data_IF_237913565579
#
_entry.id   IF_237913565579
#
_cell.length_a   1.000
_cell.length_b   1.000
_cell.length_c   1.000
_cell.angle_alpha   90.00
_cell.angle_beta   90.00
_cell.angle_gamma   90.00
#
_symmetry.space_group_name_H-M   'P 1'
#
loop_
_entity.id
_entity.type
_entity.pdbx_description
1 polymer ?
#
# COMPACT_ATOMS: atom_id res chain seq x y z
N UNK A 1 2.60 9.03 -24.12
CA UNK A 1 1.31 7.53 -24.43
C UNK A 1 1.72 6.41 -23.27
N UNK A 2 2.83 6.41 -22.68
CA UNK A 2 3.38 5.74 -21.89
C UNK A 2 2.80 5.46 -20.46
N UNK A 3 3.13 6.78 -19.86
CA UNK A 3 3.02 6.81 -18.58
C UNK A 3 0.76 6.20 -18.05
N UNK A 4 0.26 6.54 -18.88
CA UNK A 4 -1.48 6.45 -18.27
C UNK A 4 -1.15 4.80 -18.40
N UNK A 5 -0.88 4.36 -19.56
CA UNK A 5 -1.09 2.65 -19.44
C UNK A 5 -0.33 2.00 -18.05
N UNK A 6 1.00 2.63 -17.88
CA UNK A 6 1.57 1.97 -16.62
C UNK A 6 1.07 2.56 -15.25
N UNK A 7 0.18 3.27 -15.28
CA UNK A 7 -1.33 3.95 -13.95
C UNK A 7 -2.11 3.01 -13.93
N UNK A 8 -2.66 2.40 -15.36
CA UNK A 8 -3.47 1.57 -15.67
C UNK A 8 -3.14 0.07 -14.85
N UNK A 9 -1.90 -0.46 -15.44
CA UNK A 9 -1.49 -1.72 -14.69
C UNK A 9 -1.01 -1.43 -13.57
N UNK A 10 -0.64 -0.89 -12.64
CA UNK A 10 -0.59 -0.74 -11.72
C UNK A 10 -1.88 -0.45 -10.83
N UNK A 11 -2.74 0.18 -10.93
CA UNK A 11 -4.11 0.40 -10.43
C UNK A 11 -4.57 -1.35 -10.34
N UNK A 12 -4.43 -1.47 -11.73
CA UNK A 12 -5.15 -3.00 -11.70
C UNK A 12 -4.55 -4.47 -11.01
N UNK A 13 -3.26 -4.50 -10.94
CA UNK A 13 -2.18 -5.36 -10.75
C UNK A 13 -2.76 -5.27 -8.97
N UNK A 14 -2.34 -3.86 -8.56
CA UNK A 14 -2.36 -3.76 -6.99
C UNK A 14 -4.08 -3.35 -6.22
N UNK A 15 -4.77 -3.45 -6.84
CA UNK A 15 -6.28 -3.93 -6.68
C UNK A 15 -6.42 -5.22 -6.83
N UNK A 16 -6.20 -5.83 -7.18
CA UNK A 16 -6.96 -7.24 -7.56
C UNK A 16 -5.78 -8.19 -6.70
N UNK A 17 -4.26 -8.02 -6.90
CA UNK A 17 -3.24 -8.51 -6.12
C UNK A 17 -3.86 -8.71 -4.78
N UNK A 18 -3.96 -7.54 -3.83
CA UNK A 18 -4.48 -7.14 -2.49
C UNK A 18 -5.24 -8.12 -2.01
N UNK A 19 -6.76 -7.62 -3.12
CA UNK A 19 -7.85 -8.71 -2.72
C UNK A 19 -7.91 -9.90 -2.70
N UNK A 20 -6.89 -10.41 -3.62
CA UNK A 20 -6.58 -12.13 -3.95
C UNK A 20 -6.14 -12.57 -2.59
N UNK A 21 -4.98 -11.80 -2.45
CA UNK A 21 -4.25 -12.06 -1.45
C UNK A 21 -4.82 -12.27 0.52
N UNK A 22 -5.74 -10.85 0.45
CA UNK A 22 -6.71 -11.21 1.38
C UNK A 22 -7.74 -12.26 1.38
N UNK A 23 -8.74 -12.42 0.19
CA UNK A 23 -9.55 -13.37 0.18
C UNK A 23 -8.88 -14.83 0.34
N UNK A 24 -7.54 -15.15 0.10
CA UNK A 24 -6.55 -16.38 0.27
C UNK A 24 -6.32 -16.39 1.59
N UNK A 25 -6.62 -14.97 2.50
CA UNK A 25 -6.54 -15.64 4.17
C UNK A 25 -7.92 -15.49 4.75
N UNK A 26 -8.50 -15.60 3.87
CA UNK A 26 -10.29 -15.30 4.79
C UNK A 26 -10.67 -16.42 4.83
N UNK A 27 -11.75 -16.85 6.18
CA UNK A 27 -12.15 -17.90 6.16
C UNK A 27 -13.69 -18.09 4.60
N UNK A 28 -13.76 -19.30 4.37
CA UNK A 28 -14.60 -19.77 3.37
C UNK A 28 -15.94 -20.68 3.53
N UNK A 29 -17.22 -19.56 3.51
CA UNK A 29 -17.44 -18.30 2.37
C UNK A 29 -17.28 -16.94 3.54
N UNK A 30 -16.16 -16.04 2.26
CA UNK A 30 -15.80 -14.75 3.43
C UNK A 30 -17.12 -14.15 4.09
N UNK A 31 -16.37 -14.05 5.29
CA UNK A 31 -17.48 -12.89 6.28
C UNK A 31 -18.34 -11.72 5.71
N UNK A 32 -19.90 -11.10 5.51
CA UNK A 32 -19.45 -10.11 5.35
C UNK A 32 -19.18 -8.55 5.78
N UNK A 33 -18.22 -8.81 6.91
CA UNK A 33 -17.12 -8.00 7.25
C UNK A 33 -15.71 -7.47 6.45
N UNK A 34 -15.99 -8.91 5.06
CA UNK A 34 -14.82 -8.58 4.23
C UNK A 34 -15.05 -7.45 3.25
N UNK A 35 -16.20 -7.02 3.12
CA UNK A 35 -16.50 -5.99 2.66
C UNK A 35 -15.62 -4.25 3.01
N UNK A 36 -15.61 -4.48 4.23
CA UNK A 36 -14.89 -3.45 4.86
C UNK A 36 -13.36 -3.52 4.42
N UNK A 37 -12.65 -4.60 4.21
CA UNK A 37 -11.02 -4.42 3.89
C UNK A 37 -11.53 -4.79 2.05
N UNK A 38 -11.83 -4.73 1.47
CA UNK A 38 -12.05 -4.11 0.02
C UNK A 38 -12.29 -2.76 -0.33
N UNK A 39 -12.87 -1.89 0.75
CA UNK A 39 -13.20 -0.60 0.83
C UNK A 39 -12.12 0.00 1.38
N UNK A 40 -11.53 -0.57 2.22
CA UNK A 40 -10.22 -0.18 2.89
C UNK A 40 -8.54 -0.12 1.64
N UNK A 41 -8.71 -1.31 0.84
CA UNK A 41 -8.08 -1.58 -0.31
C UNK A 41 -8.09 -0.55 -1.20
N UNK A 42 -9.55 -0.41 -1.87
CA UNK A 42 -9.92 0.64 -2.49
C UNK A 42 -9.38 1.80 -2.49
N UNK A 43 -9.73 2.41 -1.34
CA UNK A 43 -9.45 3.80 -1.13
C UNK A 43 -8.00 3.96 -0.80
N UNK A 44 -7.07 2.98 -0.68
CA UNK A 44 -5.52 2.73 -0.48
C UNK A 44 -4.81 2.77 -1.66
N UNK A 45 -5.62 2.05 -2.96
CA UNK A 45 -5.26 1.72 -4.12
C UNK A 45 -5.61 2.97 -4.86
N UNK A 46 -6.48 4.19 -4.92
CA UNK A 46 -7.07 5.17 -5.34
C UNK A 46 -5.58 6.36 -4.69
N UNK A 47 -5.19 6.22 -3.33
CA UNK A 47 -4.05 7.07 -2.76
C UNK A 47 -2.75 7.01 -3.50
N UNK A 48 -2.44 5.24 -3.47
CA UNK A 48 -1.42 5.08 -4.14
C UNK A 48 -1.67 5.77 -5.86
N UNK A 49 -2.94 5.70 -6.36
CA UNK A 49 -3.12 6.16 -7.75
C UNK A 49 -2.64 7.76 -8.30
N UNK A 50 -3.34 8.32 -7.27
CA UNK A 50 -2.85 9.99 -7.08
C UNK A 50 -1.16 9.97 -6.70
N UNK A 51 -0.49 9.39 -5.61
CA UNK A 51 0.75 9.04 -5.51
C UNK A 51 2.05 8.74 -6.85
N UNK A 52 0.98 8.25 -7.46
CA UNK A 52 2.01 7.12 -9.26
C UNK A 52 2.04 8.47 -10.13
N UNK A 53 0.90 9.00 -9.94
CA UNK A 53 0.79 10.51 -11.15
C UNK A 53 1.64 11.44 -10.99
N UNK A 54 2.32 11.50 -9.64
CA UNK A 54 3.44 12.26 -9.23
C UNK A 54 4.90 11.66 -9.01
N UNK A 55 4.52 10.60 -8.72
CA UNK A 55 6.13 9.54 -8.45
C UNK A 55 6.36 9.09 -9.91
N UNK A 56 5.98 8.99 -11.03
CA UNK A 56 6.02 8.48 -11.98
C UNK A 56 6.96 9.46 -13.07
N UNK A 57 6.38 11.05 -13.55
CA UNK A 57 7.49 11.95 -13.85
C UNK A 57 8.66 12.08 -13.45
N UNK A 58 9.01 11.74 -11.96
CA UNK A 58 10.46 12.26 -10.82
C UNK A 58 10.77 11.15 -11.24
N UNK A 59 10.07 10.12 -11.26
CA UNK A 59 10.70 8.86 -11.20
C UNK A 59 11.91 8.61 -13.04
N UNK A 60 10.94 9.02 -14.23
CA UNK A 60 11.60 9.39 -15.33
C UNK A 60 12.42 10.23 -15.67
N UNK A 61 12.20 11.48 -14.84
CA UNK A 61 13.47 12.66 -14.66
C UNK A 61 14.69 12.39 -13.46
N UNK A 62 14.66 11.10 -12.91
CA UNK A 62 15.67 10.38 -11.61
C UNK A 62 16.01 11.23 -10.87
N UNK A 63 14.85 11.96 -10.40
CA UNK A 63 15.39 13.53 -9.46
C UNK A 63 15.94 12.92 -7.49
N UNK A 64 16.95 13.25 -6.95
CA UNK A 64 17.58 12.85 -6.49
C UNK A 64 16.71 12.87 -4.84
N UNK A 65 16.62 11.83 -4.28
CA UNK A 65 16.27 11.26 -2.80
C UNK A 65 14.86 10.51 -3.42
N UNK A 66 14.52 10.36 -4.74
CA UNK A 66 13.00 9.92 -4.55
C UNK A 66 12.97 8.79 -3.95
N UNK A 67 13.77 7.70 -4.12
CA UNK A 67 13.82 6.26 -3.06
C UNK A 67 13.27 6.55 -1.48
N UNK A 68 13.97 7.48 -0.93
CA UNK A 68 13.51 7.89 0.00
C UNK A 68 12.50 8.11 0.11
N UNK A 69 11.42 9.19 -0.19
CA UNK A 69 10.54 10.31 -0.55
C UNK A 69 9.78 8.96 -0.94
N UNK A 70 9.50 8.15 -1.76
CA UNK A 70 8.86 7.24 -2.09
C UNK A 70 8.89 6.02 -0.60
N UNK A 71 10.01 5.94 -0.16
CA UNK A 71 9.98 5.01 1.22
C UNK A 71 9.15 5.56 2.45
N UNK A 72 9.35 7.07 2.55
CA UNK A 72 8.75 7.99 3.79
C UNK A 72 7.00 7.52 3.17
N UNK A 73 6.87 7.91 2.16
CA UNK A 73 5.06 7.67 1.66
C UNK A 73 4.49 6.54 2.41
N UNK A 74 5.37 5.35 2.15
CA UNK A 74 4.64 4.27 2.61
C UNK A 74 4.98 3.43 3.66
N UNK A 75 5.95 4.45 4.59
CA UNK A 75 5.95 4.13 6.04
C UNK A 75 4.76 5.08 6.57
N UNK A 76 4.59 6.30 6.15
CA UNK A 76 3.76 6.73 6.76
C UNK A 76 2.12 6.22 6.52
N UNK A 77 1.94 6.17 5.57
CA UNK A 77 0.76 5.12 4.76
C UNK A 77 0.46 3.41 5.93
N UNK A 78 1.66 2.80 5.99
CA UNK A 78 1.47 1.51 7.35
C UNK A 78 1.35 2.23 8.15
N UNK A 79 1.71 3.23 9.03
CA UNK A 79 1.50 4.30 10.72
C UNK A 79 -0.09 4.51 10.04
N UNK A 80 -0.77 5.10 9.35
CA UNK A 80 -1.48 5.46 9.18
C UNK A 80 -3.02 4.49 9.10
N UNK A 81 -2.38 3.32 8.53
CA UNK A 81 -3.28 2.27 8.37
C UNK A 81 -3.60 1.30 9.81
N UNK A 82 -1.87 1.29 10.63
CA UNK A 82 -1.89 0.73 11.62
C UNK A 82 -2.75 1.26 12.68
N UNK A 83 -2.73 2.63 12.92
CA UNK A 83 -3.76 3.66 13.77
C UNK A 83 -4.80 3.54 13.44
N UNK A 84 -5.65 3.61 12.01
CA UNK A 84 -6.68 3.33 11.84
C UNK A 84 -7.60 1.81 12.34
N UNK A 85 -6.90 0.76 12.39
CA UNK A 85 -6.93 0.20 12.86
C UNK A 85 -7.65 -0.33 14.78
N UNK A 86 -6.05 0.26 15.08
CA UNK A 86 -5.92 0.48 16.34
C UNK A 86 -7.67 1.43 17.14
N UNK A 87 -7.97 2.52 16.34
CA UNK A 87 -8.80 3.16 16.56
C UNK A 87 -10.33 2.34 16.40
N UNK A 88 -10.09 1.86 15.61
CA UNK A 88 -11.39 0.81 14.96
C UNK A 88 -11.53 -0.25 15.98
N UNK A 89 -10.84 -1.02 16.75
CA UNK A 89 -10.88 -1.67 17.83
C UNK A 89 -10.58 -1.07 19.52
N UNK A 90 -10.45 -0.29 19.23
CA UNK A 90 -10.16 0.93 20.54
C UNK A 90 -10.61 0.06 21.84
N UNK A 91 -11.90 -0.43 21.90
CA UNK A 91 -12.21 -1.40 23.48
C UNK A 91 -11.52 -2.44 23.57
N UNK A 92 -10.31 -3.41 22.25
CA UNK A 92 -9.54 -4.72 22.66
C UNK A 92 -8.24 -3.40 22.70
N UNK A 93 -7.74 -2.92 22.02
CA UNK A 93 -6.73 -1.66 22.20
C UNK A 93 -6.74 -1.32 23.49
N UNK A 94 -7.36 -0.96 24.53
CA UNK A 94 -7.40 -0.37 25.68
C UNK A 94 -6.81 -1.17 26.51
N UNK A 95 -7.16 -2.61 26.46
CA UNK A 95 -6.86 -3.83 27.33
C UNK A 95 -5.84 -4.45 26.91
N UNK A 96 -5.35 -3.76 25.76
CA UNK A 96 -3.85 -4.53 25.60
C UNK A 96 -2.52 -4.09 26.01
N UNK A 97 -1.41 -4.72 26.16
CA UNK A 97 -0.58 -4.52 26.51
C UNK A 97 0.21 -3.46 25.46
N UNK A 98 1.27 -2.17 26.40
CA UNK A 98 1.92 -1.44 25.26
C UNK A 98 2.91 -2.11 24.44
N UNK A 99 3.17 -3.54 24.43
CA UNK A 99 4.37 -4.03 23.97
C UNK A 99 3.27 -4.32 22.66
N UNK A 100 2.22 -5.05 23.06
CA UNK A 100 1.06 -5.85 21.88
C UNK A 100 1.28 -4.65 20.70
N UNK A 101 0.65 -3.03 21.23
CA UNK A 101 0.42 -2.13 20.60
C UNK A 101 1.68 -1.55 19.82
N UNK A 102 2.90 -1.60 20.21
CA UNK A 102 3.83 -1.33 19.40
C UNK A 102 4.82 -2.14 18.36
N UNK A 103 4.49 -3.66 18.81
CA UNK A 103 4.44 -4.88 17.74
C UNK A 103 3.76 -4.62 16.67
N UNK A 104 2.28 -4.40 17.13
CA UNK A 104 1.24 -4.09 15.81
C UNK A 104 1.96 -2.93 14.51
N UNK A 105 2.49 -1.81 15.27
CA UNK A 105 2.42 -0.65 14.66
C UNK A 105 3.92 -1.07 14.06
N UNK A 106 4.82 -1.44 14.85
CA UNK A 106 6.24 -2.10 13.79
C UNK A 106 5.42 -3.05 12.63
N UNK A 107 4.90 -3.69 12.78
CA UNK A 107 4.78 -5.24 11.68
C UNK A 107 3.89 -3.94 10.35
N UNK A 108 3.38 -3.17 11.03
CA UNK A 108 2.30 -2.61 9.71
C UNK A 108 3.70 -1.42 9.12
N UNK A 109 4.85 -0.78 9.85
CA UNK A 109 6.01 -0.27 9.12
C UNK A 109 6.95 -0.97 8.46
N UNK A 110 6.63 -2.20 8.75
CA UNK A 110 7.76 -3.40 7.88
C UNK A 110 7.30 -2.84 6.80
N UNK A 111 5.41 -3.94 6.93
CA UNK A 111 4.90 -4.23 5.59
C UNK A 111 4.91 -3.14 4.45
N UNK A 112 4.87 -1.44 5.06
CA UNK A 112 5.41 -0.60 4.32
C UNK A 112 6.42 -0.40 3.85
N UNK A 113 7.31 -0.39 3.98
CA UNK A 113 8.61 -0.73 3.93
C UNK A 113 8.64 -1.28 2.66
N UNK A 114 8.28 -2.62 2.72
CA UNK A 114 8.38 -4.27 2.15
C UNK A 114 7.43 -3.59 0.82
N UNK A 115 6.50 -2.96 0.62
CA UNK A 115 5.49 -2.19 -0.20
C UNK A 115 6.02 -1.15 -0.84
N UNK A 116 6.49 -0.10 -0.39
CA UNK A 116 7.27 0.68 -1.09
C UNK A 116 8.50 -0.02 -1.58
N UNK A 117 9.22 -0.40 -1.15
CA UNK A 117 10.65 -1.18 -2.22
C UNK A 117 9.92 -1.86 -3.04
N UNK A 118 8.94 -2.70 -3.34
CA UNK A 118 8.33 -3.29 -4.30
C UNK A 118 7.98 -2.49 -5.37
N UNK A 119 7.25 -1.57 -5.15
CA UNK A 119 6.40 -0.53 -5.76
C UNK A 119 7.50 -0.22 -6.42
N UNK A 120 8.66 0.45 -5.89
CA UNK A 120 9.36 1.15 -6.95
C UNK A 120 10.27 0.15 -7.88
N UNK A 121 10.47 -0.62 -7.51
CA UNK A 121 10.99 -2.18 -8.24
C UNK A 121 10.35 -2.12 -9.68
N UNK A 122 9.02 -2.38 -9.36
CA UNK A 122 7.84 -2.47 -10.02
C UNK A 122 7.60 -1.88 -11.47
N UNK A 123 7.74 -0.25 -10.64
CA UNK A 123 7.43 0.69 -11.47
C UNK A 123 9.05 1.34 -12.12
N UNK A 124 10.25 1.07 -11.84
CA UNK A 124 11.18 1.34 -12.18
C UNK A 124 10.97 -0.07 -13.72
N UNK A 125 10.72 -1.03 -13.31
CA UNK A 125 10.79 -2.23 -14.42
C UNK A 125 9.77 -2.02 -15.48
N UNK A 126 8.63 -1.67 -15.40
CA UNK A 126 7.47 -1.07 -16.35
C UNK A 126 7.90 0.47 -16.76
N UNK A 127 8.56 0.96 -16.50
CA UNK A 127 8.94 2.58 -17.09
C UNK A 127 10.17 2.06 -17.91
N UNK A 128 10.93 0.89 -17.73
CA UNK A 128 12.48 0.17 -18.53
C UNK A 128 11.66 -0.48 -19.60
N UNK A 129 10.73 -1.18 -19.52
CA UNK A 129 9.53 -1.72 -20.58
C UNK A 129 8.71 -1.08 -21.83
N UNK A 130 8.08 -0.28 -20.94
CA UNK A 130 6.86 1.12 -22.08
C UNK A 130 7.87 2.13 -22.17
N UNK A 131 8.80 2.81 -21.77
CA UNK A 131 9.61 3.77 -22.47
C UNK A 131 11.05 3.21 -23.00
N UNK A 132 10.76 2.26 -23.39
CA UNK A 132 11.84 2.07 -25.14
C UNK A 132 10.80 2.77 -26.25
#
# INVERSE_FOLDING_TARGET
>A
MSNLKIIWINTIVFFFGWNAIMLAGADFPPPIGFIWVVLLISMLDFIQYKYLQYFLPQLIKRKHNLFVKNLIFFVTGGMAVSILILATRYKITLEASIYDIIIWIAVFIIIGIIYGIVFWFFNSFLLRVFNK
#
